data_IF_789041969244
#
_entry.id   IF_789041969244
#
_cell.length_a   1.000
_cell.length_b   1.000
_cell.length_c   1.000
_cell.angle_alpha   90.00
_cell.angle_beta   90.00
_cell.angle_gamma   90.00
#
_symmetry.space_group_name_H-M   'P 1'
#
loop_
_entity.id
_entity.type
_entity.pdbx_description
1 polymer ?
#
# COMPACT_ATOMS: atom_id res chain seq x y z
N UNK A 1 3.93 4.77 -6.39
CA UNK A 1 3.57 5.50 -5.63
C UNK A 1 4.46 5.10 -4.44
N UNK A 2 5.62 4.23 -3.97
CA UNK A 2 6.59 4.35 -3.11
C UNK A 2 8.11 4.90 -3.70
N UNK A 3 8.03 5.26 -5.02
CA UNK A 3 9.60 5.28 -5.57
C UNK A 3 9.45 6.49 -6.16
N UNK A 4 9.85 7.45 -5.86
CA UNK A 4 10.65 8.85 -6.52
C UNK A 4 9.21 9.72 -5.85
N UNK A 5 8.96 9.37 -4.41
CA UNK A 5 7.16 10.17 -4.47
C UNK A 5 7.25 10.71 -3.31
N UNK A 6 6.67 11.92 -3.29
CA UNK A 6 6.19 12.40 -2.17
C UNK A 6 5.16 11.13 -1.65
N UNK A 7 5.60 10.91 -0.51
CA UNK A 7 4.51 9.71 0.78
C UNK A 7 3.57 10.22 1.14
N UNK A 8 3.27 11.56 0.69
CA UNK A 8 1.87 12.34 1.12
C UNK A 8 1.00 12.15 0.05
N UNK A 9 1.22 11.26 -0.60
CA UNK A 9 0.17 10.84 -1.52
C UNK A 9 -0.24 9.80 -1.39
N UNK A 10 -0.08 8.82 -0.10
CA UNK A 10 -0.96 7.38 -0.06
C UNK A 10 -2.01 7.53 0.32
N UNK A 11 -3.18 6.88 -0.17
CA UNK A 11 -4.16 7.00 -0.30
C UNK A 11 -5.24 6.21 1.35
N UNK A 12 -3.57 6.05 2.27
CA UNK A 12 -4.17 5.73 3.72
C UNK A 12 -3.48 6.82 4.55
N UNK A 13 -3.48 7.66 3.78
CA UNK A 13 -2.62 9.17 4.73
C UNK A 13 -4.50 10.01 4.90
N UNK A 14 -5.05 9.20 6.33
CA UNK A 14 -6.17 10.05 6.32
C UNK A 14 -6.36 10.41 8.07
N UNK A 15 -7.04 11.79 8.29
CA UNK A 15 -6.64 12.41 9.70
C UNK A 15 -8.47 11.73 10.03
N UNK A 16 -8.35 10.77 11.44
CA UNK A 16 -9.87 10.17 11.85
C UNK A 16 -9.98 10.75 13.00
N UNK A 17 -10.82 11.18 13.30
CA UNK A 17 -11.95 11.61 14.45
C UNK A 17 -11.75 10.90 15.45
N UNK A 18 -11.34 11.46 16.71
CA UNK A 18 -10.95 10.54 18.35
C UNK A 18 -12.46 10.32 18.52
N UNK A 19 -12.42 8.98 19.07
CA UNK A 19 -13.32 8.38 20.02
C UNK A 19 -15.00 7.99 18.82
N UNK A 20 -14.78 8.16 17.68
CA UNK A 20 -15.88 7.67 15.96
C UNK A 20 -15.09 6.26 15.42
N UNK A 21 -15.43 5.93 14.89
CA UNK A 21 -15.18 4.94 14.08
C UNK A 21 -14.80 5.42 12.31
N UNK A 22 -13.51 4.67 11.73
CA UNK A 22 -13.38 5.32 10.34
C UNK A 22 -13.51 4.53 9.06
N UNK A 23 -13.90 5.17 8.50
CA UNK A 23 -14.35 4.11 7.43
C UNK A 23 -13.84 5.02 6.14
N UNK A 24 -13.18 4.58 4.87
CA UNK A 24 -12.66 4.59 4.20
C UNK A 24 -13.64 4.19 3.23
N UNK A 25 -14.53 5.24 2.63
CA UNK A 25 -16.05 4.66 1.51
C UNK A 25 -15.54 4.69 0.24
N UNK A 26 -13.98 5.26 -0.15
CA UNK A 26 -14.01 4.58 -1.94
C UNK A 26 -12.62 4.72 -2.00
N UNK A 27 -11.86 3.92 -2.11
CA UNK A 27 -10.25 3.86 -2.62
C UNK A 27 -10.19 2.87 -3.75
N UNK A 28 -9.11 3.60 -4.48
CA UNK A 28 -8.99 2.54 -5.96
C UNK A 28 -7.11 2.78 -6.55
N UNK A 29 -6.59 2.28 -6.53
CA UNK A 29 -5.13 2.05 -7.68
C UNK A 29 -5.74 1.74 -8.88
N UNK A 30 -5.67 3.44 -9.27
CA UNK A 30 -6.27 3.42 -10.75
C UNK A 30 -5.43 2.82 -11.92
N UNK A 31 -6.02 2.34 -12.67
CA UNK A 31 -5.29 2.55 -14.16
C UNK A 31 -4.72 3.91 -14.49
N UNK A 32 -3.97 3.93 -15.08
CA UNK A 32 -2.92 2.98 -15.94
C UNK A 32 -1.68 2.99 -14.85
N UNK A 33 -1.44 3.01 -13.18
CA UNK A 33 -0.49 2.54 -12.83
C UNK A 33 -0.18 1.29 -13.38
N UNK A 34 1.20 1.22 -12.85
CA UNK A 34 2.05 0.07 -13.08
C UNK A 34 1.71 -1.05 -12.12
N UNK A 35 1.68 -0.31 -10.40
CA UNK A 35 2.52 -0.50 -9.28
C UNK A 35 1.36 -1.29 -8.84
N UNK A 36 0.01 -1.74 -9.45
CA UNK A 36 -0.92 -1.88 -8.72
C UNK A 36 -1.42 -3.25 -7.24
N UNK A 37 -0.26 -4.01 -7.66
CA UNK A 37 -0.18 -4.46 -6.37
C UNK A 37 0.19 -4.08 -5.08
N UNK A 38 0.60 -2.63 -4.89
CA UNK A 38 1.25 -2.15 -3.77
C UNK A 38 -0.57 -1.97 -3.33
N UNK A 39 -1.51 -1.87 -3.97
CA UNK A 39 -2.57 -1.26 -3.28
C UNK A 39 -3.05 -2.43 -2.13
N UNK A 40 -3.41 -3.26 -2.43
CA UNK A 40 -3.92 -4.38 -1.47
C UNK A 40 -2.76 -4.67 -0.01
N UNK A 41 -1.49 -4.84 -0.27
CA UNK A 41 -0.28 -4.50 0.41
C UNK A 41 -0.58 -3.40 1.45
N UNK A 42 -0.56 -2.04 0.95
CA UNK A 42 -0.19 -0.89 1.77
C UNK A 42 -1.70 -0.60 2.22
N UNK A 43 -2.77 -0.72 1.99
CA UNK A 43 -3.77 0.10 2.89
C UNK A 43 -4.29 -1.60 3.61
N UNK A 44 -3.69 -2.66 3.64
CA UNK A 44 -3.98 -3.44 4.53
C UNK A 44 -3.08 -3.35 5.99
N UNK A 45 -1.64 -2.63 5.58
CA UNK A 45 -0.53 -2.71 6.33
C UNK A 45 -0.96 -1.08 7.35
N UNK A 46 -1.05 -0.44 6.25
CA UNK A 46 -1.13 1.17 7.11
C UNK A 46 -2.36 1.24 7.80
N UNK A 47 -4.20 0.72 7.25
CA UNK A 47 -5.35 0.58 7.73
C UNK A 47 -5.30 0.03 9.16
N UNK A 48 -4.63 -0.93 9.23
CA UNK A 48 -4.22 -2.02 10.42
C UNK A 48 -3.73 -1.22 11.21
N UNK A 49 -2.50 -0.71 11.11
CA UNK A 49 -1.52 0.28 11.91
C UNK A 49 -2.69 2.14 12.05
N UNK A 50 -3.48 2.34 11.58
CA UNK A 50 -4.00 3.62 11.99
C UNK A 50 -5.49 3.37 12.75
N UNK A 51 -5.97 1.65 12.60
CA UNK A 51 -7.11 1.58 13.20
C UNK A 51 -8.16 2.06 12.61
N UNK A 52 -8.17 2.01 10.95
CA UNK A 52 -9.57 2.19 10.04
C UNK A 52 -10.41 0.95 10.38
N UNK A 53 -11.64 1.15 10.63
CA UNK A 53 -12.35 0.15 10.77
C UNK A 53 -12.78 -0.68 9.44
N UNK A 54 -13.03 0.06 8.40
CA UNK A 54 -13.33 -0.54 6.99
C UNK A 54 -12.71 0.34 5.95
N UNK A 55 -12.60 -0.49 4.89
CA UNK A 55 -12.49 0.24 3.56
C UNK A 55 -13.03 -0.29 2.16
N UNK A 56 -13.31 0.26 1.76
CA UNK A 56 -14.24 -0.02 0.39
C UNK A 56 -13.46 0.31 -1.10
N UNK A 57 -13.15 -1.03 -1.91
CA UNK A 57 -12.62 -0.82 -3.13
C UNK A 57 -13.65 0.04 -3.77
N UNK A 58 -13.02 0.69 -5.04
CA UNK A 58 -13.84 1.01 -6.32
C UNK A 58 -13.15 1.05 -6.98
N UNK A 59 -13.67 -0.10 -8.31
CA UNK A 59 -14.75 -0.80 -8.16
C UNK A 59 -14.56 -2.24 -8.48
N UNK A 60 -15.36 -3.42 -7.55
CA UNK A 60 -15.50 -4.72 -7.72
C UNK A 60 -16.67 -4.44 -8.87
N UNK A 61 -15.86 -4.82 -10.18
CA UNK A 61 -17.14 -4.77 -11.62
C UNK A 61 -16.22 -5.85 -12.25
N UNK A 62 -17.01 -6.32 -13.20
CA UNK A 62 -16.49 -7.05 -14.35
C UNK A 62 -15.28 -6.41 -15.38
N UNK A 63 -14.25 -7.13 -15.49
CA UNK A 63 -13.26 -6.43 -16.31
C UNK A 63 -13.23 -6.57 -17.69
N UNK A 64 -14.41 -5.35 -17.99
CA UNK A 64 -15.20 -5.18 -19.27
C UNK A 64 -14.48 -4.57 -20.05
N UNK A 65 -14.07 -4.28 -21.35
CA UNK A 65 -13.99 -3.21 -21.76
C UNK A 65 -15.24 -2.37 -22.83
N UNK A 66 -16.07 -1.55 -21.66
CA UNK A 66 -17.16 -1.26 -22.54
C UNK A 66 -16.81 -0.26 -23.15
N UNK A 67 -17.58 -0.07 -24.46
CA UNK A 67 -17.29 1.00 -25.53
C UNK A 67 -17.85 2.23 -24.54
N UNK A 68 -18.68 2.21 -23.43
CA UNK A 68 -19.28 3.64 -22.75
C UNK A 68 -19.07 3.28 -21.47
N UNK A 69 -17.35 3.06 -20.67
CA UNK A 69 -17.69 2.80 -19.48
C UNK A 69 -17.68 4.29 -18.38
N UNK A 70 -18.60 3.80 -17.55
CA UNK A 70 -18.66 4.89 -16.25
C UNK A 70 -17.60 6.07 -16.28
N UNK A 71 -16.52 5.64 -15.90
CA UNK A 71 -14.93 6.59 -15.79
C UNK A 71 -14.24 6.31 -17.03
N UNK A 72 -14.03 6.28 -18.22
CA UNK A 72 -13.47 5.95 -18.99
C UNK A 72 -11.89 6.73 -18.88
N UNK A 73 -11.03 5.94 -18.53
CA UNK A 73 -9.20 6.46 -19.06
C UNK A 73 -9.43 7.07 -20.31
N UNK A 74 -8.67 7.85 -20.83
CA UNK A 74 -8.64 8.39 -22.24
C UNK A 74 -8.80 7.78 -23.40
N UNK A 75 -9.59 7.80 -23.86
CA UNK A 75 -9.80 6.92 -25.35
C UNK A 75 -8.50 7.20 -26.22
N UNK A 76 -7.71 5.92 -26.37
CA UNK A 76 -6.66 5.68 -27.13
C UNK A 76 -7.36 6.17 -28.74
N UNK A 77 -6.89 6.25 -29.45
CA UNK A 77 -7.81 7.24 -30.93
C UNK A 77 -7.72 5.35 -31.61
N UNK A 78 -8.66 5.26 -31.99
CA UNK A 78 -8.96 3.23 -32.52
C UNK A 78 -9.19 2.43 -31.33
N UNK A 79 -9.28 2.32 -30.54
CA UNK A 79 -9.34 1.54 -29.29
C UNK A 79 -10.19 1.95 -27.68
N UNK A 80 -10.59 0.67 -27.67
CA UNK A 80 -11.34 0.63 -26.54
C UNK A 80 -10.92 1.20 -25.20
N UNK A 81 -11.97 2.11 -24.64
CA UNK A 81 -11.25 2.61 -23.26
C UNK A 81 -11.08 1.75 -22.02
N UNK A 82 -10.17 1.90 -21.48
CA UNK A 82 -10.37 0.80 -20.17
C UNK A 82 -10.45 1.82 -18.64
N UNK A 83 -11.21 0.88 -17.94
CA UNK A 83 -11.93 1.66 -16.78
C UNK A 83 -10.90 1.67 -16.07
N UNK A 84 -11.04 3.59 -15.41
CA UNK A 84 -9.85 3.86 -14.68
C UNK A 84 -10.41 3.42 -13.39
N UNK A 85 -10.93 2.96 -12.45
CA UNK A 85 -11.54 2.30 -11.48
C UNK A 85 -12.11 1.02 -11.77
N UNK A 86 -10.97 0.29 -11.62
CA UNK A 86 -11.06 -1.25 -11.32
C UNK A 86 -10.50 -2.17 -10.60
N UNK A 87 -10.84 -2.45 -9.43
CA UNK A 87 -10.36 -3.45 -8.68
C UNK A 87 -10.20 -4.88 -9.27
N UNK A 88 -11.25 -5.66 -10.07
CA UNK A 88 -11.55 -6.36 -10.46
C UNK A 88 -10.28 -6.70 -11.43
N UNK A 89 -9.08 -6.54 -11.25
CA UNK A 89 -7.48 -6.71 -12.54
C UNK A 89 -6.92 -7.56 -11.38
N UNK A 90 -6.09 -8.62 -12.04
CA UNK A 90 -5.19 -9.80 -11.30
C UNK A 90 -4.03 -8.61 -10.09
N UNK A 91 -3.76 -7.99 -10.01
CA UNK A 91 -2.67 -7.10 -9.58
C UNK A 91 -3.22 -6.58 -8.48
N UNK A 92 -4.56 -6.11 -8.44
CA UNK A 92 -5.53 -5.85 -6.83
C UNK A 92 -6.42 -7.03 -6.37
N UNK A 93 -7.06 -7.28 -6.77
CA UNK A 93 -8.09 -8.22 -6.61
C UNK A 93 -7.15 -10.16 -6.23
N UNK A 94 -6.16 -10.29 -6.85
CA UNK A 94 -5.04 -10.88 -6.31
C UNK A 94 -4.40 -10.66 -5.53
N UNK A 95 -4.03 -9.54 -4.61
CA UNK A 95 -3.77 -9.02 -3.36
C UNK A 95 -4.37 -9.49 -2.22
N UNK A 96 -5.89 -9.41 -2.42
CA UNK A 96 -7.04 -9.72 -1.17
C UNK A 96 -6.62 -10.77 -0.53
N UNK A 97 -6.52 -11.97 -0.51
CA UNK A 97 -6.30 -13.16 0.50
C UNK A 97 -5.40 -12.88 1.25
N UNK A 98 -4.56 -12.52 1.49
CA UNK A 98 -3.36 -12.26 2.65
C UNK A 98 -3.90 -11.11 3.00
N UNK A 99 -4.02 -9.74 2.13
CA UNK A 99 -4.23 -8.66 2.98
C UNK A 99 -5.49 -8.65 3.24
N UNK A 100 -6.88 -9.40 3.30
CA UNK A 100 -7.66 -9.42 3.71
C UNK A 100 -7.66 -9.91 5.03
N UNK A 101 -6.82 -10.61 5.68
CA UNK A 101 -6.95 -11.59 6.52
C UNK A 101 -6.19 -11.23 7.56
N UNK A 102 -4.72 -10.38 7.03
CA UNK A 102 -3.88 -9.51 7.35
C UNK A 102 -4.90 -8.55 8.05
N UNK A 103 -6.05 -7.63 7.39
CA UNK A 103 -6.53 -6.88 7.85
C UNK A 103 -7.56 -7.05 9.19
N UNK A 104 -8.43 -7.95 8.52
CA UNK A 104 -9.62 -8.40 9.15
C UNK A 104 -8.86 -9.46 11.11
N UNK A 105 -7.66 -9.71 10.83
CA UNK A 105 -7.45 -10.30 11.84
C UNK A 105 -6.37 -9.34 12.72
N UNK A 106 -6.03 -8.14 12.64
CA UNK A 106 -4.82 -7.43 12.90
C UNK A 106 -3.77 -7.92 12.90
N UNK A 107 -2.62 -8.62 12.58
CA UNK A 107 -1.78 -9.29 11.84
C UNK A 107 -0.76 -7.67 12.42
N UNK A 108 -1.04 -6.62 11.73
CA UNK A 108 -0.24 -5.75 12.40
C UNK A 108 -0.67 -4.83 13.66
N UNK A 109 0.08 -4.51 13.98
CA UNK A 109 -0.59 -3.85 15.29
C UNK A 109 -1.01 -2.53 15.38
N UNK A 110 -2.24 -1.99 15.69
CA UNK A 110 -2.76 -0.52 15.83
C UNK A 110 -1.35 0.26 16.99
N UNK A 111 -1.54 1.28 16.34
CA UNK A 111 -0.41 2.33 17.01
C UNK A 111 -1.71 2.87 18.00
N UNK A 112 -0.66 3.97 18.94
CA UNK A 112 -1.15 5.06 19.75
C UNK A 112 -0.80 5.93 18.77
N UNK A 113 -2.04 6.90 19.15
CA UNK A 113 -2.23 8.38 18.09
C UNK A 113 -1.14 9.21 18.01
N UNK A 114 -0.49 9.32 17.36
CA UNK A 114 0.91 9.98 17.19
C UNK A 114 1.02 11.73 17.14
N UNK A 115 -0.49 12.17 16.38
CA UNK A 115 -1.01 13.25 16.29
C UNK A 115 -2.57 13.47 16.88
N UNK A 116 -2.64 14.31 18.31
CA UNK A 116 -4.18 13.81 18.45
C UNK A 116 -4.39 15.90 18.69
N UNK A 117 -5.14 16.36 17.80
CA UNK A 117 -5.44 17.70 17.57
C UNK A 117 -6.53 18.02 18.11
N UNK A 118 -6.69 18.68 19.42
CA UNK A 118 -8.52 19.21 19.79
C UNK A 118 -8.51 20.75 18.95
N UNK A 119 -9.55 20.46 18.78
CA UNK A 119 -10.15 22.21 18.10
C UNK A 119 -11.37 22.63 18.55
N UNK A 120 -11.25 24.05 18.63
CA UNK A 120 -13.16 24.39 19.07
C UNK A 120 -13.76 24.43 18.06
N UNK A 121 -15.07 24.77 17.95
CA UNK A 121 -15.93 24.81 16.79
C UNK A 121 -16.03 25.98 16.57
N UNK A 122 -15.34 27.03 17.15
CA UNK A 122 -15.37 28.50 16.97
C UNK A 122 -14.01 28.39 15.40
N UNK A 123 -12.68 27.83 15.95
CA UNK A 123 -11.82 27.42 14.56
C UNK A 123 -12.56 26.45 13.49
N UNK A 124 -13.13 25.45 13.62
CA UNK A 124 -13.84 25.12 12.71
C UNK A 124 -14.19 26.27 11.47
N UNK A 125 -15.52 27.02 12.19
CA UNK A 125 -16.22 28.21 12.00
C UNK A 125 -15.39 29.58 11.08
N UNK A 126 -14.24 29.55 12.19
CA UNK A 126 -13.07 30.50 11.20
C UNK A 126 -11.93 29.72 10.14
N UNK A 127 -12.33 28.62 9.56
CA UNK A 127 -11.50 27.60 8.83
C UNK A 127 -9.96 27.74 9.39
N UNK A 128 -9.56 27.71 10.62
CA UNK A 128 -8.22 28.12 10.91
C UNK A 128 -7.17 26.79 10.77
N UNK A 129 -6.47 26.63 10.30
CA UNK A 129 -5.39 25.82 9.39
C UNK A 129 -5.27 24.76 10.79
N UNK A 130 -5.58 23.42 10.16
CA UNK A 130 -5.71 22.62 11.38
C UNK A 130 -3.79 22.40 11.40
N UNK A 131 -3.36 22.11 12.34
CA UNK A 131 -1.68 21.48 12.45
C UNK A 131 -1.32 20.53 11.70
N UNK A 132 -1.79 19.81 11.24
CA UNK A 132 -1.81 18.54 9.95
C UNK A 132 -2.60 18.94 9.07
N UNK A 133 -2.32 18.63 7.56
CA UNK A 133 -3.55 18.52 6.97
C UNK A 133 -3.13 17.21 5.98
N UNK A 134 -4.19 16.81 5.63
CA UNK A 134 -4.15 15.99 4.47
C UNK A 134 -3.91 16.54 3.20
N UNK A 135 -3.24 15.92 2.35
CA UNK A 135 -2.45 16.50 1.30
C UNK A 135 -3.54 16.84 0.12
N UNK A 136 -3.79 18.35 -0.40
CA UNK A 136 -5.07 18.80 -0.90
C UNK A 136 -4.45 18.05 -2.75
N UNK A 137 -3.12 18.18 -2.93
CA UNK A 137 -2.95 17.09 -4.21
C UNK A 137 -3.57 16.28 -4.41
N UNK A 138 -3.95 15.19 -3.61
CA UNK A 138 -4.70 13.84 -3.60
C UNK A 138 -6.09 13.54 -4.00
N UNK A 139 -6.34 14.91 -3.90
CA UNK A 139 -8.38 14.59 -4.13
C UNK A 139 -8.54 16.22 -4.95
N UNK A 140 -8.41 16.03 -5.94
CA UNK A 140 -8.65 17.72 -6.74
C UNK A 140 -9.89 18.02 -6.48
N UNK A 141 -11.20 17.64 -6.26
CA UNK A 141 -12.38 18.12 -5.48
C UNK A 141 -12.51 18.67 -4.27
N UNK A 142 -11.37 18.72 -3.45
CA UNK A 142 -11.25 18.98 -2.45
C UNK A 142 -11.45 20.11 -2.17
N UNK A 143 -11.90 21.15 -1.46
CA UNK A 143 -11.79 22.45 -1.12
C UNK A 143 -10.72 22.84 -0.80
N UNK A 144 -10.05 23.76 -2.30
CA UNK A 144 -9.22 24.42 -1.94
C UNK A 144 -9.05 25.45 -1.67
N UNK A 145 -9.76 26.23 -0.61
CA UNK A 145 -9.50 27.55 0.16
C UNK A 145 -8.59 27.16 0.52
N UNK A 146 -7.80 28.50 0.49
CA UNK A 146 -6.56 29.22 0.93
C UNK A 146 -7.00 28.82 2.80
N UNK A 147 -6.03 28.18 3.05
CA UNK A 147 -5.94 28.37 4.75
C UNK A 147 -5.66 29.93 5.43
N UNK A 148 -6.60 30.06 6.15
CA UNK A 148 -6.73 31.40 6.75
C UNK A 148 -5.13 31.26 7.54
N UNK A 149 -4.81 32.95 6.88
CA UNK A 149 -3.46 32.73 7.58
C UNK A 149 -3.37 33.19 8.72
N UNK A 150 -2.38 32.42 9.77
CA UNK A 150 -2.41 33.14 11.34
C UNK A 150 -2.73 34.06 11.82
N UNK A 151 -3.52 34.15 12.91
CA UNK A 151 -3.86 35.67 13.37
C UNK A 151 -2.01 36.31 14.02
N UNK A 152 -1.72 37.80 14.03
CA UNK A 152 -0.84 38.14 14.00
C UNK A 152 -0.43 37.41 15.26
N UNK A 153 1.08 37.18 15.45
CA UNK A 153 1.18 36.75 17.04
C UNK A 153 1.16 34.62 17.28
N UNK A 154 0.08 34.27 16.45
CA UNK A 154 -0.01 33.11 16.65
C UNK A 154 1.01 32.05 15.72
N UNK A 155 1.38 31.30 16.37
CA UNK A 155 2.93 30.19 15.58
C UNK A 155 1.65 29.07 15.06
N UNK A 156 1.59 28.97 13.75
CA UNK A 156 1.35 27.75 13.36
C UNK A 156 1.93 26.51 13.29
N UNK A 157 2.06 25.59 14.32
CA UNK A 157 3.01 24.57 14.40
C UNK A 157 2.43 23.58 13.32
N UNK A 158 3.44 23.64 12.41
CA UNK A 158 3.54 22.54 11.42
C UNK A 158 4.12 20.76 11.71
N UNK A 159 2.83 20.31 11.64
CA UNK A 159 3.50 19.20 11.93
C UNK A 159 3.65 18.31 10.57
N UNK A 160 4.55 17.51 10.39
CA UNK A 160 5.76 16.63 9.47
C UNK A 160 4.26 15.77 9.19
N UNK A 161 3.27 15.84 7.49
CA UNK A 161 2.93 15.16 6.89
C UNK A 161 3.19 13.76 6.81
N UNK A 162 4.58 13.28 7.14
CA UNK A 162 5.08 12.31 6.90
C UNK A 162 4.36 11.27 8.58
N UNK A 163 3.70 12.13 9.61
CA UNK A 163 3.02 11.24 10.57
C UNK A 163 2.19 10.93 10.18
N UNK A 164 1.31 10.65 9.08
CA UNK A 164 0.63 9.56 9.05
C UNK A 164 0.95 8.38 8.74
N UNK A 165 2.27 8.00 8.30
CA UNK A 165 3.15 6.54 8.16
C UNK A 165 3.36 6.01 9.33
N UNK A 166 3.29 6.95 10.46
CA UNK A 166 4.23 6.93 11.68
C UNK A 166 3.42 5.81 12.62
N UNK A 167 2.04 6.55 12.75
CA UNK A 167 0.67 6.31 13.23
C UNK A 167 -0.55 6.40 13.07
N UNK A 168 -1.43 6.60 14.08
CA UNK A 168 -2.71 7.61 14.09
C UNK A 168 -2.57 8.83 14.41
N UNK A 169 -3.12 9.28 12.85
CA UNK A 169 -3.26 10.49 13.04
C UNK A 169 -4.85 11.19 13.63
N UNK A 170 -5.08 11.79 14.54
CA UNK A 170 -6.87 12.13 14.80
C UNK A 170 -7.23 13.44 15.13
N UNK A 171 -8.20 13.66 15.09
CA UNK A 171 -8.70 14.82 15.41
C UNK A 171 -9.97 14.98 16.15
N UNK A 172 -9.99 15.75 17.36
CA UNK A 172 -11.38 16.29 18.58
C UNK A 172 -11.86 17.30 18.33
N UNK A 173 -13.11 17.41 18.05
CA UNK A 173 -13.97 18.76 17.48
C UNK A 173 -14.99 18.92 18.85
N UNK A 174 -14.71 19.98 19.02
CA UNK A 174 -15.54 20.95 20.36
C UNK A 174 -14.42 20.41 21.64
N UNK A 175 -13.26 19.96 21.34
CA UNK A 175 -12.11 20.13 22.46
C UNK A 175 -11.40 21.35 22.73
N UNK A 176 -10.59 21.10 23.97
CA UNK A 176 -9.23 22.29 24.52
C UNK A 176 -8.44 22.46 23.47
N UNK A 177 -8.03 23.09 22.62
CA UNK A 177 -6.49 23.07 22.35
C UNK A 177 -5.40 23.24 22.23
N UNK A 178 -5.15 23.57 24.23
CA UNK A 178 -4.00 23.00 25.05
C UNK A 178 -4.36 21.28 25.29
N UNK A 179 -5.05 20.81 25.29
CA UNK A 179 -5.09 18.96 25.13
C UNK A 179 -4.08 18.63 23.70
N UNK A 180 -3.87 19.74 22.97
CA UNK A 180 -3.47 19.17 21.81
C UNK A 180 -1.94 18.27 21.88
N UNK A 181 -1.54 16.96 21.51
CA UNK A 181 -0.09 16.74 21.34
C UNK A 181 0.11 15.65 20.14
N UNK A 182 1.42 16.18 20.39
CA UNK A 182 2.02 15.66 18.96
C UNK A 182 3.15 14.95 19.52
N UNK A 183 3.35 13.48 19.35
CA UNK A 183 4.62 12.07 19.61
C UNK A 183 5.81 13.39 18.57
N UNK A 184 7.34 12.84 19.28
CA UNK A 184 8.56 13.12 19.01
C UNK A 184 8.69 12.74 17.64
N UNK A 185 8.58 13.12 16.22
CA UNK A 185 8.38 12.40 15.16
C UNK A 185 10.31 12.35 14.76
N UNK A 186 10.96 12.85 15.41
CA UNK A 186 11.83 12.61 15.25
C UNK A 186 12.85 11.45 15.51
N UNK A 187 12.31 10.32 16.46
CA UNK A 187 12.56 9.30 16.76
C UNK A 187 12.00 8.22 14.86
N UNK A 188 11.06 8.43 14.54
CA UNK A 188 10.47 7.39 13.40
C UNK A 188 10.72 7.92 12.20
N UNK A 189 10.64 9.09 12.19
CA UNK A 189 11.23 10.06 10.72
C UNK A 189 12.64 10.41 10.21
N UNK A 190 13.14 9.81 9.29
CA UNK A 190 14.81 9.81 9.15
C UNK A 190 14.55 10.39 7.41
N UNK A 191 14.79 11.70 6.99
CA UNK A 191 14.54 12.65 6.26
C UNK A 191 15.89 12.52 5.49
N UNK A 192 16.97 12.15 6.26
CA UNK A 192 18.72 12.06 5.54
C UNK A 192 18.45 10.56 4.80
N UNK A 193 18.03 9.46 5.24
CA UNK A 193 17.90 8.18 4.55
C UNK A 193 16.60 7.85 4.01
N UNK A 194 15.79 9.03 4.05
CA UNK A 194 14.26 8.93 3.23
C UNK A 194 13.72 8.20 3.78
N UNK A 195 13.45 7.97 5.32
CA UNK A 195 12.58 6.76 5.69
C UNK A 195 11.80 6.89 6.69
N UNK A 196 10.64 6.22 6.89
CA UNK A 196 10.03 6.56 7.98
C UNK A 196 9.26 4.73 8.49
N UNK A 197 9.41 5.14 9.93
CA UNK A 197 9.30 3.73 10.67
C UNK A 197 8.07 3.93 11.34
N UNK A 198 7.10 2.89 11.45
CA UNK A 198 5.45 3.01 12.49
C UNK A 198 5.91 2.96 14.38
N UNK A 199 5.18 3.59 14.65
CA UNK A 199 5.11 3.82 16.07
C UNK A 199 5.06 2.11 17.10
N UNK A 200 4.83 1.59 16.34
CA UNK A 200 4.94 -0.09 16.53
C UNK A 200 6.39 -0.73 16.14
N UNK A 201 6.73 0.01 15.64
CA UNK A 201 8.51 -0.90 14.63
C UNK A 201 7.73 -1.98 13.69
N UNK A 202 6.47 -2.42 13.38
CA UNK A 202 6.52 -3.50 12.68
C UNK A 202 6.22 -2.58 11.16
N UNK A 203 6.28 -1.68 10.73
CA UNK A 203 6.20 -1.26 9.31
C UNK A 203 7.45 -0.07 9.11
N UNK A 204 8.01 -0.06 7.97
CA UNK A 204 9.19 1.21 7.62
C UNK A 204 8.56 0.81 5.78
N UNK A 205 8.87 2.09 5.76
CA UNK A 205 8.73 3.07 4.34
C UNK A 205 10.21 3.34 3.95
N UNK A 206 10.97 3.01 3.39
CA UNK A 206 12.55 3.74 2.41
C UNK A 206 11.35 4.07 1.22
N UNK A 207 11.40 5.54 1.04
CA UNK A 207 10.97 6.06 -0.02
C UNK A 207 12.15 6.88 -0.86
N UNK A 208 13.52 6.53 0.08
CA UNK A 208 14.70 6.46 -0.91
C UNK A 208 15.17 5.63 -1.67
N UNK A 209 14.29 4.23 -1.65
CA UNK A 209 14.59 2.93 -2.54
C UNK A 209 13.34 2.67 -2.71
N UNK A 210 12.07 2.82 -2.67
CA UNK A 210 10.88 2.82 -3.00
C UNK A 210 10.69 1.69 -2.62
N UNK A 211 10.17 1.27 -1.24
CA UNK A 211 10.56 -0.05 -0.40
C UNK A 211 9.52 -0.06 0.66
N UNK A 212 8.51 -0.68 0.60
CA UNK A 212 7.82 -0.35 2.23
C UNK A 212 7.88 -2.36 2.74
N UNK A 213 8.17 -2.30 3.86
CA UNK A 213 8.20 -3.45 4.26
C UNK A 213 7.33 -4.11 5.69
N UNK A 214 6.67 -4.98 6.04
CA UNK A 214 6.01 -4.93 7.55
C UNK A 214 6.88 -6.44 7.55
N UNK A 215 6.77 -6.33 9.40
CA UNK A 215 7.67 -7.20 10.05
C UNK A 215 6.89 -7.48 11.18
N UNK A 216 5.41 -7.72 11.15
CA UNK A 216 5.21 -8.32 12.57
C UNK A 216 4.86 -9.92 12.55
N UNK A 217 4.46 -10.40 13.92
CA UNK A 217 4.85 -11.58 14.33
C UNK A 217 3.93 -12.74 13.25
N UNK A 218 2.91 -12.26 13.22
CA UNK A 218 1.69 -13.02 12.08
C UNK A 218 1.76 -12.46 10.66
N UNK A 219 2.53 -11.09 10.43
CA UNK A 219 2.30 -11.21 8.90
C UNK A 219 4.24 -10.49 8.43
N UNK A 220 4.44 -10.85 7.67
CA UNK A 220 5.57 -10.29 7.05
C UNK A 220 6.11 -10.44 5.65
N UNK A 221 6.31 -8.98 5.15
CA UNK A 221 6.51 -8.74 3.58
C UNK A 221 6.69 -8.05 3.22
N UNK A 222 6.93 -7.56 1.98
CA UNK A 222 7.56 -6.51 1.11
C UNK A 222 6.69 -6.42 -0.21
N UNK A 223 6.58 -4.78 -0.59
CA UNK A 223 5.97 -4.17 -1.67
C UNK A 223 7.21 -3.00 -2.39
N UNK A 224 7.41 -3.02 -3.32
CA UNK A 224 8.18 -1.88 -4.16
C UNK A 224 9.05 -2.37 -4.93
N UNK A 225 10.10 -2.06 -5.47
CA UNK A 225 11.31 -2.09 -5.83
C UNK A 225 12.20 -3.06 -5.36
N UNK A 226 11.74 -4.22 -5.48
CA UNK A 226 12.58 -5.15 -4.58
C UNK A 226 14.37 -5.46 -4.71
N UNK A 227 13.99 -5.87 -6.90
CA UNK A 227 15.14 -5.93 -7.24
C UNK A 227 16.61 -4.64 -6.50
N UNK A 228 15.94 -3.78 -6.67
CA UNK A 228 17.30 -2.27 -5.94
C UNK A 228 17.41 -2.47 -3.99
N UNK A 229 16.59 -3.58 -3.63
CA UNK A 229 16.50 -3.46 -2.45
C UNK A 229 17.52 -4.79 -1.86
N UNK A 230 17.73 -5.89 -2.76
CA UNK A 230 18.33 -7.13 -2.59
C UNK A 230 18.21 -7.63 -1.84
N UNK A 231 18.57 -8.10 -1.01
CA UNK A 231 18.02 -9.35 0.09
C UNK A 231 17.25 -8.68 1.17
N UNK A 232 15.83 -8.81 1.55
CA UNK A 232 15.18 -8.46 2.53
C UNK A 232 14.99 -9.43 3.43
N UNK A 233 15.95 -9.00 4.70
CA UNK A 233 15.81 -9.84 5.97
C UNK A 233 14.95 -9.33 6.97
N UNK A 234 13.60 -9.61 7.52
CA UNK A 234 12.14 -10.08 8.13
C UNK A 234 12.63 -10.90 9.41
N UNK A 235 12.35 -10.83 10.55
CA UNK A 235 12.67 -11.61 11.66
C UNK A 235 12.24 -13.05 11.05
N UNK A 236 11.48 -13.77 10.60
CA UNK A 236 11.29 -14.83 10.34
C UNK A 236 11.01 -15.09 9.27
N UNK A 237 11.56 -14.17 7.92
CA UNK A 237 11.16 -14.76 6.48
C UNK A 237 12.60 -13.54 6.02
N UNK A 238 12.85 -14.41 5.00
CA UNK A 238 14.17 -13.45 4.37
C UNK A 238 13.67 -13.71 2.26
N UNK A 239 13.29 -12.59 1.82
CA UNK A 239 13.31 -12.31 0.38
C UNK A 239 14.23 -12.02 -0.25
N UNK A 240 14.41 -12.47 -1.51
CA UNK A 240 15.14 -12.40 -2.48
C UNK A 240 14.30 -12.33 -3.68
N UNK A 241 14.13 -11.16 -4.59
CA UNK A 241 13.65 -11.16 -6.27
C UNK A 241 14.73 -10.46 -6.90
N UNK A 242 14.28 -10.82 -8.01
CA UNK A 242 14.74 -9.81 -9.19
C UNK A 242 13.61 -9.28 -9.90
N UNK A 243 12.87 -9.32 -9.69
CA UNK A 243 11.69 -8.23 -10.30
C UNK A 243 12.07 -7.25 -9.57
N UNK A 244 11.91 -6.08 -10.87
CA UNK A 244 11.92 -4.54 -10.91
C UNK A 244 10.75 -4.11 -9.81
N UNK A 245 9.79 -4.70 -9.73
CA UNK A 245 8.58 -4.43 -8.95
C UNK A 245 8.09 -5.29 -8.12
N UNK A 246 7.77 -5.69 -7.26
CA UNK A 246 6.47 -6.97 -6.90
C UNK A 246 6.30 -6.67 -5.41
N UNK A 247 5.13 -7.30 -5.14
CA UNK A 247 4.41 -7.41 -3.32
C UNK A 247 4.51 -8.69 -2.55
N UNK A 248 4.96 -8.98 -1.83
CA UNK A 248 5.34 -10.41 -1.32
C UNK A 248 4.34 -10.22 0.26
N UNK A 249 3.08 -10.82 0.22
CA UNK A 249 2.81 -10.90 1.85
C UNK A 249 2.75 -12.84 2.71
N UNK A 250 3.38 -12.79 3.71
CA UNK A 250 3.33 -14.00 4.07
C UNK A 250 2.46 -13.93 5.48
N UNK A 251 1.16 -14.56 6.00
CA UNK A 251 0.19 -14.86 6.71
C UNK A 251 0.15 -16.15 7.49
N UNK A 252 -0.24 -16.48 8.40
CA UNK A 252 -0.80 -17.58 8.66
C UNK A 252 -1.76 -18.10 8.42
N UNK A 253 -2.29 -19.49 8.39
CA UNK A 253 -3.61 -19.52 8.36
C UNK A 253 -4.47 -20.12 9.08
N UNK A 254 -3.55 -20.16 9.96
CA UNK A 254 -3.82 -21.02 11.67
C UNK A 254 -3.89 -19.74 12.83
N UNK A 255 -3.79 -19.27 12.67
CA UNK A 255 -3.57 -17.94 13.62
C UNK A 255 -2.23 -17.67 15.22
N UNK A 256 -1.37 -18.64 14.04
CA UNK A 256 -0.20 -18.36 14.53
C UNK A 256 0.87 -17.97 14.31
N UNK A 257 1.74 -17.06 15.21
CA UNK A 257 2.91 -16.61 14.62
C UNK A 257 3.66 -17.20 13.41
N UNK A 258 4.05 -16.35 13.08
CA UNK A 258 4.85 -17.03 11.66
C UNK A 258 6.27 -18.07 11.68
N UNK A 259 6.71 -17.43 12.90
CA UNK A 259 7.82 -18.80 13.21
C UNK A 259 7.58 -20.14 14.12
N UNK A 260 5.92 -20.23 14.19
CA UNK A 260 5.48 -21.68 15.21
C UNK A 260 4.53 -21.96 14.28
N UNK A 261 3.28 -20.92 13.51
CA UNK A 261 2.73 -21.49 11.92
C UNK A 261 3.00 -23.11 11.58
N UNK A 262 1.77 -23.41 11.28
CA UNK A 262 2.30 -25.12 10.42
C UNK A 262 1.47 -24.85 9.41
N UNK A 263 0.84 -23.30 8.98
CA UNK A 263 0.46 -23.27 7.85
C UNK A 263 0.67 -21.41 7.31
N UNK A 264 1.31 -21.64 6.52
CA UNK A 264 1.39 -19.89 5.84
C UNK A 264 1.35 -20.11 4.47
N UNK A 265 0.20 -18.71 4.29
CA UNK A 265 -0.15 -18.28 3.04
C UNK A 265 0.78 -17.64 2.46
N UNK A 266 1.51 -17.83 1.58
CA UNK A 266 2.45 -16.98 0.65
C UNK A 266 1.65 -16.30 -0.32
N UNK A 267 1.57 -14.69 -0.72
CA UNK A 267 0.78 -13.94 -1.85
C UNK A 267 1.95 -13.27 -2.24
N UNK A 268 1.93 -13.45 -3.80
CA UNK A 268 2.56 -12.83 -4.46
C UNK A 268 1.43 -11.81 -5.62
N UNK A 269 2.41 -10.46 -6.09
CA UNK A 269 1.66 -9.70 -6.65
C UNK A 269 2.70 -8.80 -7.73
N UNK A 270 2.73 -8.60 -8.61
CA UNK A 270 3.59 -8.54 -9.60
C UNK A 270 2.77 -7.50 -10.92
N UNK A 271 3.72 -7.38 -11.79
CA UNK A 271 3.10 -6.11 -13.04
C UNK A 271 2.21 -6.88 -13.57
N UNK A 272 0.90 -6.57 -14.08
CA UNK A 272 -0.02 -6.89 -14.85
C UNK A 272 0.11 -5.84 -16.08
N UNK A 273 -0.72 -6.51 -17.14
CA UNK A 273 -1.36 -5.71 -17.92
C UNK A 273 -1.85 -6.66 -19.09
N UNK A 274 -3.59 -5.93 -19.73
CA UNK A 274 -4.11 -6.13 -20.60
C UNK A 274 -3.38 -7.11 -22.00
N UNK A 275 -3.17 -8.02 -22.35
CA UNK A 275 -2.63 -8.82 -23.72
C UNK A 275 -2.10 -7.40 -24.70
N UNK A 276 -1.32 -7.07 -25.05
CA UNK A 276 -0.88 -5.65 -26.26
C UNK A 276 -1.17 -4.56 -25.99
N UNK A 277 -0.70 -4.35 -24.35
CA UNK A 277 -0.38 -2.94 -23.89
C UNK A 277 0.70 -2.62 -24.07
N UNK A 278 0.65 -1.26 -25.06
CA UNK A 278 2.22 -0.59 -25.29
C UNK A 278 1.76 0.77 -25.03
N UNK A 279 3.57 1.37 -24.40
CA UNK A 279 3.75 2.76 -24.09
C UNK A 279 4.83 3.10 -25.34
N UNK A 280 4.87 3.92 -25.19
CA UNK A 280 6.21 4.98 -25.56
C UNK A 280 6.44 6.28 -24.47
N UNK A 281 7.56 5.97 -24.78
CA UNK A 281 8.49 7.36 -24.31
C UNK A 281 7.84 8.60 -24.57
N UNK A 282 7.70 9.80 -23.38
CA UNK A 282 6.95 10.77 -23.61
C UNK A 282 7.13 11.79 -22.74
N UNK A 283 6.80 13.43 -23.65
CA UNK A 283 7.46 14.10 -22.36
C UNK A 283 5.98 14.43 -21.67
N UNK A 284 5.55 14.81 -20.54
CA UNK A 284 4.49 15.47 -19.99
C UNK A 284 4.58 16.50 -19.15
N UNK A 285 3.58 17.24 -19.76
CA UNK A 285 4.03 18.52 -19.01
C UNK A 285 2.85 18.61 -17.84
N UNK A 286 2.89 19.22 -16.83
CA UNK A 286 2.05 19.56 -15.51
C UNK A 286 1.32 20.52 -15.90
N UNK A 287 0.03 20.63 -15.19
CA UNK A 287 -1.30 21.21 -15.80
C UNK A 287 -0.97 22.62 -15.92
N UNK A 288 0.12 23.01 -14.55
CA UNK A 288 0.20 24.77 -15.18
C UNK A 288 1.15 24.95 -16.38
N UNK A 289 1.73 23.55 -17.08
CA UNK A 289 2.76 24.25 -18.14
C UNK A 289 3.57 24.40 -17.71
N UNK A 290 4.31 24.54 -16.62
CA UNK A 290 5.59 24.61 -16.42
C UNK A 290 6.46 23.86 -16.09
N UNK A 291 6.30 23.05 -15.76
CA UNK A 291 6.93 21.73 -15.59
C UNK A 291 6.76 20.95 -16.31
N UNK A 292 7.81 20.15 -17.36
CA UNK A 292 8.00 18.82 -18.37
C UNK A 292 8.70 17.70 -17.38
N UNK A 293 8.16 16.76 -17.26
CA UNK A 293 8.59 15.44 -16.82
C UNK A 293 8.42 14.06 -17.80
N UNK A 294 9.36 13.37 -17.57
CA UNK A 294 9.57 12.21 -18.27
C UNK A 294 8.39 11.09 -18.02
N UNK A 295 7.83 11.18 -18.89
CA UNK A 295 6.34 9.76 -18.65
C UNK A 295 6.34 8.92 -19.81
N UNK A 296 5.53 8.23 -19.66
CA UNK A 296 4.87 6.97 -20.94
C UNK A 296 3.69 7.48 -21.18
N UNK A 297 3.32 7.63 -22.55
CA UNK A 297 1.83 7.69 -23.31
C UNK A 297 1.70 6.23 -23.99
N UNK A 298 0.72 6.12 -23.16
CA UNK A 298 -0.56 4.79 -23.56
C UNK A 298 -0.71 5.01 -25.37
N UNK A 299 -0.37 3.83 -25.89
CA UNK A 299 -0.34 3.76 -27.13
C UNK A 299 -1.71 2.68 -27.59
N UNK A 300 -1.46 1.48 -26.87
CA UNK A 300 -2.27 0.95 -26.95
C UNK A 300 -3.08 0.69 -25.67
N UNK A 301 -4.20 0.12 -25.22
CA UNK A 301 -4.87 -0.34 -23.60
C UNK A 301 -4.95 -1.95 -23.90
N UNK A 302 -4.47 -2.66 -24.99
CA UNK A 302 -4.33 -3.87 -25.02
C UNK A 302 -5.86 -4.71 -24.75
N UNK A 303 -6.27 -5.62 -24.75
CA UNK A 303 -7.57 -6.71 -24.57
C UNK A 303 -7.38 -8.12 -23.71
N UNK A 304 -8.30 -8.88 -23.04
CA UNK A 304 -8.21 -9.81 -22.37
C UNK A 304 -7.72 -10.60 -23.00
N UNK A 305 -7.20 -11.59 -22.37
CA UNK A 305 -6.68 -11.99 -21.01
C UNK A 305 -5.67 -10.65 -20.66
N UNK A 306 -5.55 -10.76 -19.43
CA UNK A 306 -4.39 -9.68 -18.60
C UNK A 306 -3.55 -10.98 -18.71
N UNK A 307 -2.18 -10.44 -18.85
CA UNK A 307 -0.76 -10.93 -18.72
C UNK A 307 -0.17 -10.35 -17.50
N UNK A 308 0.22 -11.48 -16.46
CA UNK A 308 0.78 -10.97 -15.52
C UNK A 308 2.62 -11.43 -15.93
N UNK A 309 3.22 -10.42 -14.66
CA UNK A 309 4.79 -10.80 -15.60
C UNK A 309 5.74 -11.70 -14.04
N UNK A 310 6.10 -12.61 -14.79
CA UNK A 310 6.88 -13.83 -13.64
C UNK A 310 6.86 -13.06 -12.24
N UNK A 311 7.14 -13.91 -11.18
CA UNK A 311 7.24 -13.85 -10.13
C UNK A 311 8.58 -14.53 -9.64
N UNK A 312 9.64 -13.66 -9.78
CA UNK A 312 11.06 -14.47 -9.52
C UNK A 312 11.81 -14.07 -7.97
N UNK A 313 11.19 -15.32 -7.34
CA UNK A 313 11.97 -14.81 -5.79
C UNK A 313 12.38 -16.09 -5.48
N UNK A 314 13.34 -16.33 -4.25
CA UNK A 314 13.64 -17.01 -3.16
C UNK A 314 13.68 -16.04 -1.87
N UNK A 315 12.86 -17.54 -1.36
CA UNK A 315 12.68 -17.41 0.34
C UNK A 315 13.38 -18.79 0.76
N UNK A 316 13.24 -17.72 2.52
CA UNK A 316 13.62 -18.24 3.05
C UNK A 316 13.14 -18.14 4.40
N UNK A 317 12.25 -19.37 5.46
CA UNK A 317 11.37 -19.27 6.47
C UNK A 317 11.72 -19.78 7.55
N UNK A 318 12.02 -18.99 8.43
CA UNK A 318 12.66 -19.44 9.82
C UNK A 318 11.98 -20.31 10.78
N UNK A 319 11.54 -21.45 9.91
CA UNK A 319 10.44 -22.14 10.93
C UNK A 319 10.49 -23.75 10.63
N UNK A 320 11.03 -24.34 11.47
CA UNK A 320 11.39 -25.70 11.08
C UNK A 320 10.58 -26.69 10.71
N UNK A 321 9.31 -26.58 11.32
CA UNK A 321 8.19 -27.60 11.11
C UNK A 321 7.97 -27.65 10.12
N UNK A 322 7.72 -26.83 9.44
CA UNK A 322 7.73 -26.53 7.98
C UNK A 322 8.10 -27.49 7.38
N UNK A 323 7.54 -28.19 5.97
CA UNK A 323 8.57 -29.15 5.56
C UNK A 323 7.93 -29.14 3.75
N UNK A 324 6.96 -28.71 3.48
CA UNK A 324 6.53 -28.89 1.99
C UNK A 324 5.63 -27.19 1.40
N UNK A 325 6.36 -26.75 0.45
CA UNK A 325 5.00 -25.92 -0.17
C UNK A 325 4.03 -26.72 -1.23
N UNK A 326 3.16 -26.05 -1.27
CA UNK A 326 2.11 -26.33 -2.47
C UNK A 326 1.64 -25.28 -3.28
N UNK A 327 1.73 -25.22 -4.79
CA UNK A 327 1.21 -23.86 -5.32
C UNK A 327 -0.47 -23.96 -4.92
N UNK A 328 -1.08 -22.94 -4.94
CA UNK A 328 -2.63 -22.86 -4.84
C UNK A 328 -3.01 -21.81 -6.11
N UNK A 329 -4.02 -22.27 -7.38
CA UNK A 329 -4.20 -21.68 -8.25
C UNK A 329 -5.31 -20.55 -7.67
N UNK A 330 -5.47 -19.42 -8.78
CA UNK A 330 -6.61 -18.21 -8.44
C UNK A 330 -8.32 -18.55 -7.97
N UNK A 331 -8.25 -19.29 -8.05
CA UNK A 331 -9.64 -20.37 -7.50
C UNK A 331 -9.09 -21.51 -6.09
N UNK A 332 -8.26 -21.09 -5.50
CA UNK A 332 -8.10 -21.71 -4.34
C UNK A 332 -7.68 -23.13 -4.07
N UNK A 333 -7.15 -24.09 -5.64
CA UNK A 333 -6.93 -25.14 -5.32
C UNK A 333 -5.65 -25.43 -5.34
N UNK A 334 -5.18 -26.47 -5.01
CA UNK A 334 -3.74 -26.82 -5.40
C UNK A 334 -3.36 -27.60 -6.93
N UNK A 335 -1.86 -26.84 -7.33
CA UNK A 335 -1.73 -27.07 -8.48
C UNK A 335 -0.65 -27.27 -8.62
N UNK A 336 0.26 -28.11 -7.74
CA UNK A 336 1.36 -28.40 -7.95
C UNK A 336 2.04 -28.57 -6.44
N UNK A 337 3.46 -28.84 -6.35
CA UNK A 337 4.19 -28.84 -5.49
C UNK A 337 5.65 -28.25 -5.84
N UNK A 338 6.37 -27.61 -4.44
CA UNK A 338 7.52 -26.43 -4.63
C UNK A 338 8.37 -27.53 -3.58
N UNK A 339 9.77 -28.07 -4.74
CA UNK A 339 10.78 -28.23 -3.94
C UNK A 339 11.03 -27.67 -2.57
N UNK A 340 11.24 -28.01 -1.54
CA UNK A 340 12.25 -27.13 -0.58
C UNK A 340 13.23 -27.78 0.11
N UNK A 341 14.29 -27.03 0.53
CA UNK A 341 15.28 -27.23 1.63
C UNK A 341 15.45 -26.89 3.09
N UNK A 342 15.37 -28.32 3.33
CA UNK A 342 15.16 -28.28 5.12
C UNK A 342 16.38 -27.73 5.72
N UNK A 343 16.71 -26.79 6.76
CA UNK A 343 17.54 -26.85 7.19
C UNK A 343 16.99 -26.92 8.89
N UNK A 344 18.14 -27.04 9.90
CA UNK A 344 17.80 -27.29 11.37
C UNK A 344 16.46 -26.04 11.89
N UNK A 345 17.27 -24.59 11.19
CA UNK A 345 15.97 -23.34 11.37
C UNK A 345 14.99 -23.31 10.76
N UNK A 346 14.91 -24.11 9.44
CA UNK A 346 13.62 -23.43 8.91
C UNK A 346 13.80 -24.27 7.21
N UNK A 347 12.98 -23.48 6.38
CA UNK A 347 13.03 -23.91 5.11
C UNK A 347 13.79 -23.11 4.44
N UNK A 348 14.01 -23.42 2.95
CA UNK A 348 14.04 -22.56 1.57
C UNK A 348 13.91 -23.11 0.38
N UNK A 349 13.23 -22.12 -0.23
CA UNK A 349 12.74 -22.47 -1.63
C UNK A 349 12.34 -21.16 -2.79
N UNK A 350 12.85 -21.77 -3.61
CA UNK A 350 12.49 -20.80 -5.20
C UNK A 350 11.17 -21.34 -6.33
N UNK A 351 10.15 -20.90 -5.72
CA UNK A 351 9.11 -21.20 -6.81
C UNK A 351 8.95 -21.06 -8.06
N UNK A 352 7.88 -21.25 -8.43
CA UNK A 352 8.15 -21.31 -10.17
C UNK A 352 7.53 -19.64 -10.56
N UNK A 353 8.05 -19.16 -11.78
CA UNK A 353 7.70 -17.75 -12.32
C UNK A 353 6.14 -17.71 -12.49
N UNK A 354 5.40 -18.32 -12.76
CA UNK A 354 4.05 -18.35 -12.73
C UNK A 354 3.29 -18.16 -11.34
N UNK A 355 4.13 -18.14 -10.42
CA UNK A 355 3.42 -18.53 -8.79
C UNK A 355 2.56 -17.25 -8.47
N UNK A 356 1.38 -16.95 -8.00
CA UNK A 356 0.47 -15.87 -7.24
C UNK A 356 0.70 -16.41 -5.83
N UNK A 357 -0.10 -17.80 -5.69
CA UNK A 357 -0.06 -18.12 -4.21
C UNK A 357 0.74 -19.43 -3.71
N UNK A 358 0.94 -19.51 -2.42
CA UNK A 358 2.15 -20.64 -2.25
C UNK A 358 1.24 -21.11 -0.62
N UNK A 359 1.29 -22.43 -0.67
CA UNK A 359 0.26 -22.80 1.63
C UNK A 359 1.75 -23.22 1.81
N UNK A 360 2.85 -23.52 2.38
CA UNK A 360 3.65 -23.88 3.22
C UNK A 360 3.75 -24.81 4.59
N UNK A 361 3.76 -25.79 4.44
CA UNK A 361 3.22 -26.42 5.59
C UNK A 361 4.04 -27.08 6.50
#
# INVERSE_FOLDING_TARGET
MLFDLNPREIPTNLKQVAGHPMIVTEASWVTPLAFQSEGPFLASVYQSLTGVDALYWFTLDTVEYDPVPFFPYQKVQGQEPLMKFSASIPPILGGFPAAALLFRKGYVKQGEPVVHEERTLADLWARKTPIIAEDPSFDPNRDKAPPVAPRPGEKATVVDPLAFLVGPVEVKYDGDPAQTRVADLSHYIDHAKKRVRSVTGEVMLDYGVGLCTVDAPKAQGACGLLSKAGLIALKDISIRSSNAYAALLAVPLDDQPLATSKRILIQIGTVARPTGWATKDAQVKSEDGKTTTKGLEVVSTGKPPWMIADSEFGLSIKNPSLSKATLIDPAGFPDGNVPVTRSKSGITLTPPTDTMYLIIE
#
